data_IF_081524924169
#
_entry.id   IF_081524924169
#
_cell.length_a   1.000
_cell.length_b   1.000
_cell.length_c   1.000
_cell.angle_alpha   90.00
_cell.angle_beta   90.00
_cell.angle_gamma   90.00
#
_symmetry.space_group_name_H-M   'P 1'
#
loop_
_entity.id
_entity.type
_entity.pdbx_description
1 polymer ?
#
# COMPACT_ATOMS: atom_id res chain seq x y z
N UNK A 1 26.12 -11.73 -17.59
CA UNK A 1 25.07 -10.74 -17.64
C UNK A 1 23.86 -10.52 -17.09
N UNK A 2 22.98 -9.86 -16.37
CA UNK A 2 21.59 -9.57 -15.46
C UNK A 2 21.04 -10.41 -15.98
N UNK A 3 20.59 -11.00 -17.71
CA UNK A 3 19.90 -11.53 -17.90
C UNK A 3 20.27 -13.34 -17.55
N UNK A 4 21.26 -13.64 -17.99
CA UNK A 4 22.28 -14.85 -17.76
C UNK A 4 21.73 -15.30 -16.24
N UNK A 5 22.33 -14.25 -14.94
CA UNK A 5 21.97 -14.53 -13.64
C UNK A 5 20.19 -14.36 -13.28
N UNK A 6 19.33 -14.18 -14.12
CA UNK A 6 18.01 -14.36 -14.09
C UNK A 6 17.44 -16.04 -14.47
N UNK A 7 17.90 -16.23 -15.68
CA UNK A 7 17.94 -17.58 -15.85
C UNK A 7 18.63 -18.45 -14.99
N UNK A 8 19.57 -18.09 -14.50
CA UNK A 8 20.47 -18.91 -13.80
C UNK A 8 19.76 -19.29 -12.17
N UNK A 9 19.35 -18.26 -11.76
CA UNK A 9 18.09 -18.10 -10.45
C UNK A 9 16.59 -18.63 -11.02
N UNK A 10 16.04 -18.37 -11.52
CA UNK A 10 14.71 -19.86 -12.38
C UNK A 10 15.37 -20.82 -12.37
N UNK A 11 16.62 -21.40 -12.63
CA UNK A 11 16.78 -22.87 -12.91
C UNK A 11 17.28 -23.52 -11.18
N UNK A 12 16.95 -22.61 -10.22
CA UNK A 12 17.41 -23.02 -9.10
C UNK A 12 19.03 -22.46 -8.42
N UNK A 13 19.43 -21.65 -9.26
CA UNK A 13 21.07 -21.46 -8.75
C UNK A 13 21.32 -20.62 -7.61
N UNK A 14 21.16 -21.09 -6.07
CA UNK A 14 21.49 -19.50 -5.44
C UNK A 14 22.51 -19.14 -5.31
N UNK A 15 23.99 -19.15 -5.91
CA UNK A 15 24.88 -17.83 -5.87
C UNK A 15 24.37 -17.18 -7.00
N UNK A 16 23.36 -17.37 -8.05
CA UNK A 16 23.44 -16.67 -8.83
C UNK A 16 22.09 -15.92 -8.72
N UNK A 17 21.60 -16.25 -7.77
CA UNK A 17 20.26 -15.47 -7.18
C UNK A 17 20.71 -14.33 -6.29
N UNK A 18 21.29 -14.92 -5.47
CA UNK A 18 22.02 -13.50 -5.00
C UNK A 18 23.25 -12.29 -5.65
N UNK A 19 23.81 -13.03 -6.40
CA UNK A 19 24.58 -11.80 -7.55
C UNK A 19 23.19 -11.55 -8.31
N UNK A 20 22.32 -11.89 -8.83
CA UNK A 20 20.86 -11.11 -9.31
C UNK A 20 20.61 -9.87 -8.18
N UNK A 21 19.78 -10.47 -7.29
CA UNK A 21 19.60 -9.49 -6.81
C UNK A 21 20.53 -8.22 -5.75
N UNK A 22 21.81 -8.50 -6.15
CA UNK A 22 22.95 -7.62 -5.39
C UNK A 22 23.12 -6.34 -6.85
N UNK A 23 22.62 -7.08 -8.09
CA UNK A 23 23.46 -6.50 -9.15
C UNK A 23 22.00 -5.59 -9.66
N UNK A 24 20.77 -5.79 -9.45
CA UNK A 24 19.52 -4.87 -9.39
C UNK A 24 19.03 -4.20 -8.61
N UNK A 25 19.73 -4.25 -7.72
CA UNK A 25 19.99 -3.45 -5.85
C UNK A 25 20.85 -2.10 -6.35
N UNK A 26 22.07 -2.22 -7.31
CA UNK A 26 22.92 -1.44 -7.67
C UNK A 26 22.59 -0.79 -8.54
N UNK A 27 21.99 -1.15 -9.43
CA UNK A 27 21.14 -0.58 -10.78
C UNK A 27 19.76 0.57 -10.73
N UNK A 28 18.95 0.09 -9.63
CA UNK A 28 17.67 0.87 -9.28
C UNK A 28 18.44 1.60 -8.27
N UNK A 29 19.61 2.02 -8.14
CA UNK A 29 19.19 3.07 -7.05
C UNK A 29 18.24 3.74 -6.00
N UNK A 30 17.30 3.36 -5.82
CA UNK A 30 15.82 3.95 -5.24
C UNK A 30 15.18 2.50 -4.58
N UNK A 31 14.87 2.94 -3.68
CA UNK A 31 13.73 1.95 -2.54
C UNK A 31 12.43 1.03 -3.04
N UNK A 32 12.79 0.89 -4.29
CA UNK A 32 11.82 0.08 -5.12
C UNK A 32 12.18 -1.24 -5.44
N UNK A 33 12.04 -1.64 -4.41
CA UNK A 33 11.26 -3.47 -4.67
C UNK A 33 12.05 -4.83 -4.71
N UNK A 34 11.96 -5.82 -4.13
CA UNK A 34 12.18 -6.60 -3.73
C UNK A 34 10.39 -7.28 -3.31
N UNK A 35 9.13 -6.76 -3.91
CA UNK A 35 8.01 -7.42 -3.93
C UNK A 35 8.08 -8.53 -4.99
N UNK A 36 8.78 -9.65 -4.38
CA UNK A 36 8.54 -10.75 -4.57
C UNK A 36 7.28 -11.34 -4.09
N UNK A 37 6.45 -11.88 -4.54
CA UNK A 37 5.58 -12.65 -4.16
C UNK A 37 5.97 -14.17 -3.80
N UNK A 38 5.95 -14.70 -2.53
CA UNK A 38 6.23 -15.61 -1.91
C UNK A 38 5.57 -16.58 -2.82
N UNK A 39 6.17 -17.72 -3.51
CA UNK A 39 5.13 -18.79 -4.25
C UNK A 39 4.61 -19.23 -3.25
N UNK A 40 3.08 -19.39 -3.70
CA UNK A 40 2.23 -19.68 -3.14
C UNK A 40 2.52 -21.32 -2.78
N UNK A 41 2.55 -21.65 -1.63
CA UNK A 41 2.91 -23.26 -0.99
C UNK A 41 1.29 -23.63 -0.77
N UNK A 42 0.74 -24.08 -1.97
CA UNK A 42 -0.04 -24.94 -2.09
C UNK A 42 0.26 -26.24 -1.78
N UNK A 43 0.25 -27.03 -0.53
CA UNK A 43 0.84 -28.00 -0.62
C UNK A 43 -0.02 -28.70 1.14
N UNK A 44 -1.06 -29.39 0.76
CA UNK A 44 -1.95 -30.35 1.64
C UNK A 44 -0.78 -31.35 1.71
N UNK A 45 -0.29 -31.46 2.75
CA UNK A 45 -0.50 -32.63 3.41
C UNK A 45 -0.52 -33.30 4.55
N UNK A 46 -1.88 -34.33 4.10
CA UNK A 46 -2.69 -35.04 4.99
C UNK A 46 -2.36 -35.77 6.01
N UNK A 47 -0.76 -36.36 6.22
CA UNK A 47 -0.47 -37.44 6.72
C UNK A 47 0.08 -36.95 8.22
N UNK A 48 0.28 -35.85 8.71
CA UNK A 48 1.30 -35.50 9.89
C UNK A 48 0.37 -34.95 11.03
N UNK A 49 -0.25 -35.44 11.97
CA UNK A 49 -0.96 -34.74 13.19
C UNK A 49 -0.26 -33.40 13.61
N UNK A 50 0.49 -32.56 12.97
CA UNK A 50 1.43 -31.32 13.38
C UNK A 50 0.55 -30.41 13.26
N UNK A 51 -0.03 -29.67 14.43
CA UNK A 51 -0.58 -28.34 13.95
C UNK A 51 0.58 -27.52 13.59
N UNK A 52 0.68 -27.26 12.37
CA UNK A 52 1.18 -26.06 11.51
C UNK A 52 0.83 -24.55 12.53
N UNK A 53 2.07 -24.06 12.63
CA UNK A 53 1.44 -22.62 13.01
C UNK A 53 0.85 -21.95 12.13
N UNK A 54 -0.59 -21.46 12.13
CA UNK A 54 -1.41 -20.75 11.78
C UNK A 54 -0.53 -19.96 10.55
N UNK A 55 -0.38 -20.26 9.61
CA UNK A 55 -0.18 -19.66 7.94
C UNK A 55 -0.95 -18.72 7.83
N UNK A 56 -0.39 -17.40 8.89
CA UNK A 56 -1.06 -15.93 8.82
C UNK A 56 -1.57 -15.71 7.30
N UNK A 57 -3.09 -15.63 7.52
CA UNK A 57 -2.91 -14.55 5.84
C UNK A 57 -3.15 -13.04 5.76
N UNK A 58 -3.81 -12.96 4.50
CA UNK A 58 -3.53 -11.28 4.65
C UNK A 58 -4.52 -10.48 5.41
N UNK A 59 -5.58 -11.50 5.63
CA UNK A 59 -7.05 -11.09 6.39
C UNK A 59 -7.09 -10.90 7.98
N UNK A 60 -6.26 -11.96 8.13
CA UNK A 60 -5.90 -11.87 9.70
C UNK A 60 -4.63 -11.17 10.13
N UNK A 61 -3.67 -10.67 9.11
CA UNK A 61 -2.48 -9.82 9.08
C UNK A 61 -3.61 -8.02 9.34
N UNK A 62 -4.67 -8.14 8.42
CA UNK A 62 -5.50 -6.67 8.75
C UNK A 62 -6.37 -6.59 9.59
N UNK A 63 -6.74 -7.61 10.17
CA UNK A 63 -7.38 -7.71 11.80
C UNK A 63 -6.05 -6.98 13.19
N UNK A 64 -4.94 -7.67 12.35
CA UNK A 64 -4.06 -7.12 13.52
C UNK A 64 -3.71 -5.98 13.30
N UNK A 65 -3.39 -5.54 12.29
CA UNK A 65 -2.99 -3.67 11.71
C UNK A 65 -4.19 -2.88 12.30
N UNK A 66 -5.30 -3.37 12.37
CA UNK A 66 -6.67 -2.98 12.95
C UNK A 66 -6.72 -2.74 14.96
N UNK A 67 -6.50 -3.45 15.27
CA UNK A 67 -6.33 -3.43 16.45
C UNK A 67 -4.96 -2.85 16.61
N UNK A 68 -4.12 -3.26 16.63
CA UNK A 68 -2.96 -2.45 16.66
C UNK A 68 -3.23 -0.44 16.38
N UNK A 69 -3.76 -0.48 15.07
CA UNK A 69 -4.28 1.18 14.93
C UNK A 69 -5.63 1.60 15.63
N UNK A 70 -5.68 0.83 16.59
CA UNK A 70 -7.27 1.24 17.89
C UNK A 70 -6.38 1.15 19.00
N UNK A 71 -5.29 0.68 19.37
CA UNK A 71 -4.27 0.65 20.49
C UNK A 71 -3.16 1.88 20.25
N UNK A 72 -3.31 2.54 19.03
CA UNK A 72 -2.36 3.82 18.92
C UNK A 72 -1.14 3.04 18.03
N UNK A 73 -0.55 2.02 18.37
CA UNK A 73 0.83 1.28 17.61
C UNK A 73 0.57 1.50 16.26
N UNK A 74 0.71 2.74 15.45
CA UNK A 74 0.43 3.22 14.12
C UNK A 74 1.68 2.53 13.31
N UNK A 75 3.14 2.14 14.33
CA UNK A 75 4.03 1.67 13.80
C UNK A 75 4.37 0.15 13.72
N UNK A 76 3.97 -0.91 14.17
CA UNK A 76 3.33 -1.73 14.88
C UNK A 76 2.22 -2.40 13.69
N UNK A 77 1.09 -1.62 13.62
CA UNK A 77 0.05 -1.38 12.32
C UNK A 77 0.52 -1.52 11.10
N UNK A 78 0.94 -0.49 10.59
CA UNK A 78 1.79 -0.16 9.30
C UNK A 78 2.74 -1.66 8.52
N UNK A 79 3.87 -1.97 9.90
CA UNK A 79 4.27 -3.54 9.63
C UNK A 79 3.25 -4.56 8.99
N UNK A 80 1.97 -4.64 9.67
CA UNK A 80 1.08 -6.25 9.38
C UNK A 80 0.87 -5.00 8.54
N UNK A 81 0.17 -4.21 7.98
CA UNK A 81 -0.51 -3.80 6.46
C UNK A 81 1.08 -3.87 5.52
N UNK A 82 2.05 -3.39 5.93
CA UNK A 82 2.64 -4.14 4.78
C UNK A 82 2.80 -5.27 4.20
N UNK A 83 2.82 -6.38 5.55
CA UNK A 83 2.87 -7.52 5.15
C UNK A 83 1.31 -7.97 4.41
N UNK A 84 0.71 -7.70 4.41
CA UNK A 84 -0.84 -7.67 4.39
C UNK A 84 -0.69 -7.56 2.46
N UNK A 85 -0.44 -6.28 2.08
CA UNK A 85 -0.09 -5.73 1.16
C UNK A 85 0.99 -6.62 0.10
N UNK A 86 1.96 -7.18 1.09
CA UNK A 86 2.78 -7.97 -0.04
C UNK A 86 2.65 -9.00 0.02
N UNK A 87 1.31 -9.95 0.19
CA UNK A 87 0.61 -10.93 0.19
C UNK A 87 -0.68 -11.12 -0.84
N UNK A 88 -1.23 -9.36 -0.78
CA UNK A 88 -2.38 -9.33 -1.53
C UNK A 88 -2.61 -7.54 -2.21
N UNK A 89 -1.61 -7.38 -2.88
CA UNK A 89 -1.71 -5.85 -3.26
C UNK A 89 -2.76 -5.46 -3.87
N UNK A 90 -3.73 -6.44 -4.83
CA UNK A 90 -5.20 -5.85 -5.02
C UNK A 90 -6.08 -5.80 -4.03
N UNK A 91 -5.66 -6.35 -2.59
CA UNK A 91 -6.96 -6.46 -2.22
C UNK A 91 -7.78 -5.18 -1.76
N UNK A 92 -8.73 -4.69 -1.91
CA UNK A 92 -9.33 -3.05 -1.28
C UNK A 92 -9.17 -2.94 0.07
N UNK A 93 -9.30 -4.03 1.18
CA UNK A 93 -9.15 -3.35 2.20
C UNK A 93 -7.57 -3.45 2.68
N UNK A 94 -7.22 -3.88 2.69
CA UNK A 94 -5.66 -3.69 2.50
C UNK A 94 -5.08 -2.26 1.67
N UNK A 95 -5.36 -2.38 0.89
CA UNK A 95 -5.12 -1.08 -0.10
C UNK A 95 -5.62 0.66 0.96
N UNK A 96 -6.60 0.18 1.32
CA UNK A 96 -7.46 1.47 1.60
C UNK A 96 -6.75 1.49 3.27
N UNK A 97 -6.91 0.31 4.35
CA UNK A 97 -6.01 0.62 5.13
C UNK A 97 -5.17 0.83 5.03
N UNK A 98 -4.04 0.61 4.39
CA UNK A 98 -2.80 0.93 4.67
C UNK A 98 -2.22 2.30 4.08
N UNK A 99 -2.85 2.91 3.25
CA UNK A 99 -3.38 4.57 2.88
C UNK A 99 -3.65 5.47 3.68
N UNK A 100 -4.67 4.65 4.49
CA UNK A 100 -5.54 5.79 5.29
C UNK A 100 -4.18 5.58 7.01
N UNK A 101 -3.53 4.42 7.22
CA UNK A 101 -2.75 4.57 8.41
C UNK A 101 -0.95 5.45 7.86
N UNK A 102 -0.93 5.33 6.50
CA UNK A 102 0.29 6.09 6.20
C UNK A 102 -0.35 7.75 6.32
N UNK A 103 -1.67 7.98 6.00
CA UNK A 103 -1.84 9.41 6.12
C UNK A 103 -2.04 9.67 7.77
N UNK A 104 -2.46 8.87 8.44
CA UNK A 104 -2.68 9.27 10.26
C UNK A 104 -0.99 9.44 10.74
N UNK A 105 -0.10 8.53 10.45
CA UNK A 105 1.29 8.95 10.75
C UNK A 105 1.87 9.97 10.36
N UNK A 106 1.43 10.44 9.43
CA UNK A 106 2.14 11.80 9.04
C UNK A 106 3.27 11.32 7.71
N UNK A 107 3.23 10.67 7.17
CA UNK A 107 4.04 10.14 6.20
C UNK A 107 3.87 10.54 5.02
N UNK A 108 3.33 11.54 4.85
CA UNK A 108 2.52 11.99 3.88
C UNK A 108 3.26 11.72 2.37
N UNK A 109 4.37 12.16 1.97
CA UNK A 109 5.14 11.89 0.98
C UNK A 109 4.78 10.62 0.17
N UNK A 110 5.23 9.51 1.52
CA UNK A 110 4.77 8.11 1.23
C UNK A 110 3.48 7.67 0.90
N UNK A 111 2.58 8.30 1.74
CA UNK A 111 0.91 7.94 1.55
C UNK A 111 0.78 8.34 -0.06
N UNK A 112 0.98 9.41 -0.42
CA UNK A 112 1.04 10.39 -1.83
C UNK A 112 0.82 8.67 -2.95
N UNK A 113 2.58 8.80 -2.61
CA UNK A 113 2.98 8.00 -3.64
C UNK A 113 2.50 6.52 -3.49
N UNK A 114 2.13 5.93 -2.58
CA UNK A 114 1.34 5.15 -2.18
C UNK A 114 0.01 4.85 -3.08
N UNK A 115 -0.85 6.16 -2.80
CA UNK A 115 -2.04 6.08 -3.09
C UNK A 115 -2.18 6.20 -4.63
N UNK A 116 -1.33 7.27 -5.39
CA UNK A 116 -1.18 7.37 -6.61
C UNK A 116 -0.74 5.48 -7.19
N UNK A 117 -0.27 5.03 -6.98
CA UNK A 117 0.04 3.75 -7.57
C UNK A 117 -1.31 2.89 -7.42
N UNK A 118 -2.08 3.04 -6.04
CA UNK A 118 -3.23 2.15 -5.86
C UNK A 118 -4.46 2.66 -6.62
N UNK A 119 -4.61 3.65 -6.79
CA UNK A 119 -5.20 4.58 -7.99
C UNK A 119 -5.33 3.97 -9.19
N UNK A 120 -3.79 3.97 -9.48
CA UNK A 120 -4.02 3.21 -11.25
C UNK A 120 -4.23 2.04 -11.20
N UNK A 121 -4.32 1.06 -10.06
CA UNK A 121 -4.32 -0.51 -10.41
C UNK A 121 -6.02 -0.38 -9.76
N UNK A 122 -6.94 0.20 -8.68
CA UNK A 122 -8.26 0.66 -9.53
C UNK A 122 -8.48 1.78 -9.42
N UNK A 123 -9.04 2.25 -9.95
CA UNK A 123 -9.14 4.06 -10.58
C UNK A 123 -10.47 4.15 -10.47
N UNK A 124 -11.56 3.44 -9.35
CA UNK A 124 -12.96 3.40 -9.29
C UNK A 124 -13.16 3.23 -7.39
N UNK A 125 -11.97 3.38 -7.03
CA UNK A 125 -12.29 3.36 -5.52
C UNK A 125 -12.44 4.67 -4.59
N UNK A 126 -13.63 5.25 -4.67
CA UNK A 126 -13.99 6.42 -4.25
C UNK A 126 -13.49 6.73 -2.93
N UNK A 127 -12.71 5.69 -1.94
CA UNK A 127 -12.41 6.14 -0.44
C UNK A 127 -10.66 6.45 -0.69
N UNK A 128 -9.78 5.46 -1.94
CA UNK A 128 -8.44 6.21 -2.21
C UNK A 128 -8.51 7.35 -2.86
N UNK A 129 -9.20 8.07 -3.50
CA UNK A 129 -9.50 9.72 -4.05
C UNK A 129 -9.95 10.19 -2.56
N UNK A 130 -10.79 10.07 -1.40
CA UNK A 130 -10.58 10.65 -0.32
C UNK A 130 -9.24 10.73 0.57
N UNK A 131 -9.07 9.49 0.61
CA UNK A 131 -7.66 9.47 1.17
C UNK A 131 -6.77 10.48 0.59
N UNK A 132 -6.40 10.05 -0.65
CA UNK A 132 -5.57 11.22 -1.28
C UNK A 132 -5.91 12.35 -1.50
N UNK A 133 -6.56 12.70 -1.38
CA UNK A 133 -7.34 14.12 -1.60
C UNK A 133 -6.68 14.88 0.22
N UNK A 134 -7.30 14.21 1.21
CA UNK A 134 -6.86 14.51 2.67
C UNK A 134 -5.50 14.46 2.95
N UNK A 135 -4.92 13.33 2.12
CA UNK A 135 -3.39 13.59 1.91
C UNK A 135 -2.10 14.96 2.05
N UNK A 136 -2.73 15.20 0.59
CA UNK A 136 -2.64 16.19 -0.42
C UNK A 136 -2.70 17.79 0.16
N UNK A 137 -4.43 17.87 0.83
CA UNK A 137 -4.54 18.59 1.89
C UNK A 137 -3.66 19.13 3.12
N UNK A 138 -3.15 18.00 3.66
CA UNK A 138 -2.32 17.89 4.70
C UNK A 138 -0.34 18.80 4.17
N UNK A 139 -0.40 18.02 3.12
CA UNK A 139 0.85 18.27 2.26
C UNK A 139 0.83 19.95 1.91
N UNK A 140 -0.59 20.46 1.59
CA UNK A 140 -0.97 21.81 0.80
C UNK A 140 -0.56 22.60 2.32
N UNK A 141 -1.57 21.94 3.62
CA UNK A 141 -0.86 22.96 4.93
C UNK A 141 0.32 23.23 5.35
N UNK A 142 1.26 22.38 5.05
CA UNK A 142 2.52 22.15 5.18
C UNK A 142 3.44 22.81 4.66
N UNK A 143 3.33 23.10 3.12
CA UNK A 143 4.14 23.42 1.79
C UNK A 143 4.06 24.84 1.12
N UNK A 144 2.48 24.86 1.38
CA UNK A 144 1.60 26.07 0.71
C UNK A 144 1.64 26.06 -0.53
N UNK A 145 2.00 25.12 -1.22
CA UNK A 145 1.71 24.56 -2.78
C UNK A 145 0.53 24.50 -3.17
N UNK A 146 -0.05 25.19 -4.11
CA UNK A 146 -1.34 25.81 -4.33
C UNK A 146 -1.93 24.30 -5.44
N UNK A 147 -0.55 23.84 -5.92
CA UNK A 147 -0.89 22.38 -7.23
C UNK A 147 -1.31 21.43 -6.45
N UNK A 148 -0.69 21.45 -4.69
CA UNK A 148 -1.67 20.04 -3.97
C UNK A 148 -2.58 20.71 -3.88
N UNK A 149 -3.29 21.45 -3.52
CA UNK A 149 -4.49 21.87 -3.00
C UNK A 149 -5.59 22.18 -4.20
N UNK A 150 -5.05 22.17 -5.30
CA UNK A 150 -6.04 21.82 -6.75
C UNK A 150 -6.51 20.43 -7.03
N UNK A 151 -4.73 19.40 -7.01
CA UNK A 151 -4.99 18.00 -7.35
C UNK A 151 -5.86 17.51 -5.84
N UNK A 152 -5.95 18.39 -4.12
CA UNK A 152 -6.79 17.67 -3.62
C UNK A 152 -8.05 17.40 -4.01
N UNK A 153 -8.54 18.69 -4.82
CA UNK A 153 -10.19 19.30 -5.03
C UNK A 153 -10.17 18.54 -6.13
N UNK A 154 -9.64 17.88 -6.81
CA UNK A 154 -9.87 16.95 -8.12
C UNK A 154 -10.22 15.56 -7.71
N UNK A 155 -9.03 15.41 -7.00
CA UNK A 155 -9.50 14.17 -6.35
C UNK A 155 -11.02 14.02 -5.28
N UNK A 156 -11.30 15.00 -4.49
CA UNK A 156 -12.45 14.81 -4.07
C UNK A 156 -13.45 14.68 -5.13
N UNK A 157 -13.62 16.02 -5.88
CA UNK A 157 -14.82 15.53 -6.96
C UNK A 157 -14.69 14.57 -7.77
N UNK A 158 -13.61 13.49 -8.19
CA UNK A 158 -14.04 12.38 -8.64
C UNK A 158 -14.20 10.95 -7.78
N UNK A 159 -13.73 11.41 -6.44
CA UNK A 159 -14.71 10.67 -5.17
C UNK A 159 -15.75 10.81 -5.29
N UNK A 160 -16.18 12.09 -4.98
CA UNK A 160 -17.62 12.28 -4.99
C UNK A 160 -18.53 11.69 -6.27
N UNK A 161 -17.83 11.75 -8.04
CA UNK A 161 -18.61 11.37 -8.94
C UNK A 161 -19.18 9.86 -8.77
N UNK A 162 -17.59 9.64 -8.03
CA UNK A 162 -17.94 7.62 -7.61
C UNK A 162 -19.26 7.46 -6.31
N UNK A 163 -18.90 7.95 -5.81
CA UNK A 163 -20.23 8.13 -4.49
C UNK A 163 -20.63 9.64 -4.16
N UNK A 164 -22.01 10.08 -5.12
CA UNK A 164 -22.44 11.12 -4.54
C UNK A 164 -22.94 11.64 -3.18
N UNK A 165 -23.49 9.89 -2.86
CA UNK A 165 -23.94 10.15 -1.56
C UNK A 165 -23.18 10.41 -0.46
N UNK A 166 -21.73 10.69 -0.65
CA UNK A 166 -20.42 10.45 0.89
C UNK A 166 -20.69 11.69 1.35
N UNK A 167 -21.18 11.87 2.02
CA UNK A 167 -21.79 13.26 3.04
C UNK A 167 -20.43 13.46 3.81
N UNK A 168 -19.53 12.90 4.17
CA UNK A 168 -18.07 13.53 4.56
C UNK A 168 -17.41 13.77 3.91
N UNK A 169 -17.25 13.01 2.28
CA UNK A 169 -16.30 13.47 1.28
C UNK A 169 -16.59 15.28 0.89
N UNK A 170 -18.21 15.00 0.80
CA UNK A 170 -18.88 16.39 0.41
C UNK A 170 -18.21 17.48 1.76
N UNK A 171 -18.16 17.44 2.76
CA UNK A 171 -18.08 18.33 3.64
C UNK A 171 -16.29 18.62 3.71
N UNK A 172 -15.57 17.54 3.47
CA UNK A 172 -14.04 17.60 3.10
C UNK A 172 -14.26 18.72 2.13
N UNK A 173 -14.57 18.24 0.81
CA UNK A 173 -14.90 18.84 -0.43
C UNK A 173 -14.50 20.72 -0.29
N UNK A 174 -15.84 20.93 0.30
CA UNK A 174 -16.06 22.27 0.46
C UNK A 174 -15.40 23.32 1.61
N UNK A 175 -14.83 22.52 2.77
CA UNK A 175 -13.75 22.74 3.78
C UNK A 175 -12.68 23.59 2.38
N UNK A 176 -11.85 22.22 1.78
CA UNK A 176 -10.79 22.56 0.87
C UNK A 176 -11.02 23.73 0.02
N UNK A 177 -12.41 23.91 -0.46
CA UNK A 177 -12.67 24.88 -1.68
C UNK A 177 -12.55 26.24 -0.78
N UNK A 178 -12.75 26.44 0.41
CA UNK A 178 -12.84 27.77 0.82
C UNK A 178 -11.08 28.18 1.36
N UNK A 179 -9.86 27.17 0.97
CA UNK A 179 -8.51 27.63 1.46
C UNK A 179 -8.10 28.06 0.31
#
# INVERSE_FOLDING_TARGET
GLEELKRAKEAGNLEAGVLYEKLVRQLQGDWTTSFEPLPNREGIDTRTGVQTPAVKDAASLVAEAKKYTEDGDLDSALSRYREAYSMNPADPDVVRGYGALLYRRATLEEAQKFLDQALQANPTDAELYRIRANTLERLYDRKKDRNLLKQALEDYKKGLELSPTHSFMLMEYERAKAK
#
